data_IF_229245604647
#
_entry.id   IF_229245604647
#
_cell.length_a   1.000
_cell.length_b   1.000
_cell.length_c   1.000
_cell.angle_alpha   90.00
_cell.angle_beta   90.00
_cell.angle_gamma   90.00
#
_symmetry.space_group_name_H-M   'P 1'
#
loop_
_entity.id
_entity.type
_entity.pdbx_description
1 polymer ?
#
# COMPACT_ATOMS: atom_id res chain seq x y z
N UNK A 1 1.46 -7.74 -6.01
CA UNK A 1 1.04 -6.91 -7.58
C UNK A 1 1.42 -7.68 -9.06
N UNK A 2 1.08 -9.33 -8.92
CA UNK A 2 1.25 -10.38 -10.72
C UNK A 2 0.03 -11.14 -9.88
N UNK A 3 -0.79 -11.61 -10.40
CA UNK A 3 -2.40 -12.46 -10.03
C UNK A 3 -1.31 -13.68 -11.07
N UNK A 4 -0.78 -14.32 -12.10
CA UNK A 4 0.12 -15.18 -11.85
C UNK A 4 0.96 -16.12 -11.01
N UNK A 5 1.60 -14.83 -10.42
CA UNK A 5 2.90 -15.39 -9.44
C UNK A 5 1.75 -15.79 -8.00
N UNK A 6 0.95 -15.43 -7.87
CA UNK A 6 -0.01 -15.52 -6.60
C UNK A 6 -0.33 -16.67 -6.62
N UNK A 7 -1.27 -16.89 -8.52
CA UNK A 7 -1.71 -18.32 -8.50
C UNK A 7 -0.42 -19.09 -8.43
N UNK A 8 0.70 -19.08 -9.17
CA UNK A 8 1.84 -20.41 -9.14
C UNK A 8 1.85 -20.43 -7.59
N UNK A 9 2.20 -19.14 -6.86
CA UNK A 9 2.18 -19.50 -5.09
C UNK A 9 1.41 -20.45 -4.25
N UNK A 10 -0.53 -20.27 -4.63
CA UNK A 10 -1.04 -20.81 -3.82
C UNK A 10 -1.12 -22.76 -4.53
N UNK A 11 -0.11 -22.59 -5.80
CA UNK A 11 -0.33 -24.02 -6.19
C UNK A 11 0.56 -24.74 -5.80
N UNK A 12 1.76 -24.00 -5.65
CA UNK A 12 3.09 -24.53 -4.95
C UNK A 12 2.61 -24.45 -3.59
N UNK A 13 2.09 -24.03 -2.57
CA UNK A 13 1.40 -24.48 -1.18
C UNK A 13 0.05 -25.63 -0.91
N UNK A 14 -0.18 -26.05 -2.19
CA UNK A 14 -1.03 -27.13 -1.95
C UNK A 14 -0.55 -28.25 -2.39
N UNK A 15 0.61 -27.68 -3.35
CA UNK A 15 1.22 -29.34 -3.43
C UNK A 15 2.43 -29.67 -2.06
N UNK A 16 2.72 -28.67 -1.50
CA UNK A 16 3.17 -28.75 0.04
C UNK A 16 2.51 -29.66 0.70
N UNK A 17 1.35 -29.26 0.50
CA UNK A 17 -0.43 -29.60 1.59
C UNK A 17 -0.59 -31.02 1.28
N UNK A 18 0.00 -31.78 0.16
CA UNK A 18 0.01 -33.35 -0.32
C UNK A 18 0.95 -33.84 0.29
N UNK A 19 2.19 -33.40 0.70
CA UNK A 19 3.31 -33.88 1.17
C UNK A 19 3.61 -33.92 2.78
N UNK A 20 2.72 -32.75 3.18
CA UNK A 20 2.95 -32.04 4.63
C UNK A 20 1.54 -31.92 5.35
N UNK A 21 1.49 -32.59 6.70
CA UNK A 21 -0.07 -32.29 7.51
C UNK A 21 -0.03 -31.21 7.49
N UNK A 22 1.31 -30.40 7.96
CA UNK A 22 1.51 -28.99 8.91
C UNK A 22 2.66 -28.08 8.05
N UNK A 23 1.90 -26.63 7.81
CA UNK A 23 2.77 -26.17 6.70
C UNK A 23 2.88 -24.60 7.82
N UNK A 24 4.14 -24.02 7.84
CA UNK A 24 4.18 -22.94 8.44
C UNK A 24 4.61 -21.84 7.00
N UNK A 25 3.78 -20.92 7.43
CA UNK A 25 3.82 -19.50 6.11
C UNK A 25 4.55 -18.41 6.31
N UNK A 26 5.40 -18.27 5.79
CA UNK A 26 6.44 -16.92 6.01
C UNK A 26 6.35 -16.12 5.18
N UNK A 27 5.59 -15.09 4.56
CA UNK A 27 5.96 -14.62 3.11
C UNK A 27 6.28 -12.94 3.36
N UNK A 28 6.82 -12.43 2.06
CA UNK A 28 7.16 -10.89 2.24
C UNK A 28 6.39 -10.47 1.83
N UNK A 29 5.31 -10.94 1.92
CA UNK A 29 4.07 -10.06 0.95
C UNK A 29 4.23 -8.34 1.58
N UNK A 30 4.14 -7.98 2.56
CA UNK A 30 4.09 -6.68 3.17
C UNK A 30 4.98 -5.44 2.89
N UNK A 31 6.19 -6.14 2.18
CA UNK A 31 6.89 -5.07 1.94
C UNK A 31 7.05 -4.62 0.56
N UNK A 32 5.74 -5.28 -0.40
CA UNK A 32 5.90 -4.73 -1.58
C UNK A 32 5.43 -3.14 -1.72
N UNK A 33 5.89 -2.19 -3.05
CA UNK A 33 5.14 -0.96 -2.71
C UNK A 33 5.96 0.25 -2.80
N UNK A 34 7.33 0.27 -2.05
CA UNK A 34 8.07 0.86 -1.72
C UNK A 34 8.06 2.14 -1.51
N UNK A 35 6.81 2.18 -0.27
CA UNK A 35 5.91 3.14 0.55
C UNK A 35 5.06 3.54 0.06
N UNK A 36 4.64 3.50 -1.48
CA UNK A 36 3.85 3.54 -2.51
C UNK A 36 2.38 3.19 -1.99
N UNK A 37 1.20 3.74 -1.91
CA UNK A 37 0.14 3.26 -0.99
C UNK A 37 -0.63 2.26 -1.95
N UNK A 38 -0.07 0.58 -1.91
CA UNK A 38 -0.89 -0.53 -2.33
C UNK A 38 -1.25 -1.30 -1.35
N UNK A 39 -3.00 -1.36 -1.91
CA UNK A 39 -3.59 -1.74 -1.12
C UNK A 39 -4.12 -2.51 -1.71
N UNK A 40 -4.17 -3.89 -1.08
CA UNK A 40 -4.62 -5.54 -1.40
C UNK A 40 -5.54 -6.78 -0.06
N UNK A 41 -6.17 -5.68 0.83
CA UNK A 41 -6.14 -5.96 2.08
C UNK A 41 -7.25 -7.54 1.17
N UNK A 42 -7.81 -7.63 0.46
CA UNK A 42 -8.95 -8.66 0.17
C UNK A 42 -8.10 -9.99 -0.46
N UNK A 43 -7.13 -9.80 -1.34
CA UNK A 43 -6.37 -10.94 -1.76
C UNK A 43 -5.54 -11.23 -0.93
N UNK A 44 -4.81 -10.31 0.09
CA UNK A 44 -4.14 -10.94 0.91
C UNK A 44 -4.87 -11.80 1.78
N UNK A 45 -6.42 -11.13 2.38
CA UNK A 45 -7.36 -12.03 3.32
C UNK A 45 -7.60 -13.32 2.85
N UNK A 46 -7.51 -13.67 1.37
CA UNK A 46 -7.95 -14.79 0.72
C UNK A 46 -6.79 -15.92 0.87
N UNK A 47 -5.22 -15.21 0.33
CA UNK A 47 -4.26 -15.72 0.54
C UNK A 47 -4.23 -16.36 1.95
N UNK A 48 -4.37 -15.88 3.19
CA UNK A 48 -3.98 -16.18 4.59
C UNK A 48 -5.10 -17.48 4.54
N UNK A 49 -6.96 -16.99 4.48
CA UNK A 49 -7.71 -18.38 4.02
C UNK A 49 -7.80 -19.10 4.05
N UNK A 50 -6.88 -19.16 2.19
CA UNK A 50 -6.50 -20.30 1.73
C UNK A 50 -5.81 -20.84 2.51
N UNK A 51 -4.28 -20.38 3.26
CA UNK A 51 -3.25 -20.99 3.42
C UNK A 51 -3.76 -21.98 4.65
N UNK A 52 -4.84 -20.98 6.04
CA UNK A 52 -5.29 -21.58 7.28
C UNK A 52 -6.36 -22.86 6.73
N UNK A 53 -6.92 -22.76 6.06
CA UNK A 53 -7.98 -23.49 5.73
C UNK A 53 -6.78 -25.45 5.07
N UNK A 54 -6.01 -24.98 4.23
CA UNK A 54 -4.92 -26.28 3.99
C UNK A 54 -4.04 -26.00 4.71
N UNK A 55 -3.61 -26.53 5.98
CA UNK A 55 -2.46 -26.77 6.93
C UNK A 55 -1.71 -25.80 7.05
N UNK A 56 -2.23 -24.50 6.75
CA UNK A 56 -1.16 -23.07 7.77
C UNK A 56 -1.69 -23.95 9.79
N UNK A 57 -0.33 -23.84 10.42
CA UNK A 57 -0.44 -23.95 11.78
C UNK A 57 0.55 -23.13 12.37
N UNK A 58 1.17 -22.18 11.57
CA UNK A 58 1.85 -21.16 12.04
C UNK A 58 2.08 -20.32 10.78
N UNK A 59 2.50 -18.58 11.36
CA UNK A 59 2.73 -18.21 10.13
C UNK A 59 3.57 -16.69 10.94
N UNK A 60 4.56 -16.54 10.14
CA UNK A 60 4.95 -14.88 9.96
C UNK A 60 5.44 -14.08 8.93
N UNK A 61 4.95 -12.93 9.39
CA UNK A 61 4.47 -11.58 8.37
C UNK A 61 5.67 -10.98 8.66
N UNK A 62 7.23 -11.00 7.36
CA UNK A 62 7.82 -10.22 7.75
C UNK A 62 7.45 -8.72 6.94
N UNK A 63 8.13 -7.98 6.63
CA UNK A 63 8.15 -6.53 5.92
C UNK A 63 7.44 -5.58 6.41
N UNK A 64 6.96 -5.56 7.70
CA UNK A 64 5.79 -4.61 8.16
C UNK A 64 6.61 -3.06 8.62
N UNK A 65 7.27 -2.62 7.26
CA UNK A 65 8.10 -1.75 7.38
C UNK A 65 7.55 0.03 8.07
N UNK A 66 5.98 -0.09 8.42
CA UNK A 66 5.53 1.25 9.06
C UNK A 66 4.93 1.99 8.63
N UNK A 67 4.48 1.99 7.16
CA UNK A 67 4.12 3.13 6.30
C UNK A 67 2.69 2.98 7.07
N UNK A 68 2.22 3.30 7.82
CA UNK A 68 0.60 3.20 8.03
C UNK A 68 -0.47 4.01 7.66
N UNK A 69 0.04 5.08 7.07
CA UNK A 69 -0.93 5.85 6.21
C UNK A 69 -0.97 5.28 4.58
N UNK A 70 -0.12 4.01 4.05
CA UNK A 70 -0.15 3.71 2.92
C UNK A 70 -0.75 2.45 2.71
N UNK A 71 -0.20 1.53 4.10
CA UNK A 71 -0.78 -0.12 4.06
C UNK A 71 -1.00 -0.36 5.42
N UNK A 72 -1.56 1.19 6.19
CA UNK A 72 -2.02 0.67 7.52
C UNK A 72 -3.63 -0.40 7.38
N UNK A 73 -4.59 -0.38 6.26
CA UNK A 73 -5.70 -0.64 6.31
C UNK A 73 -5.27 -2.42 6.42
N UNK A 74 -4.34 -2.77 5.24
CA UNK A 74 -4.08 -4.32 4.96
C UNK A 74 -3.48 -4.87 6.41
N UNK A 75 -2.47 -3.97 7.29
CA UNK A 75 -2.14 -4.34 8.33
C UNK A 75 -3.52 -4.79 9.30
N UNK A 76 -4.54 -3.96 9.47
CA UNK A 76 -5.57 -4.13 10.19
C UNK A 76 -6.09 -5.46 9.84
N UNK A 77 -6.50 -5.73 8.33
CA UNK A 77 -7.47 -6.56 8.14
C UNK A 77 -6.36 -7.78 8.32
N UNK A 78 -5.16 -7.85 8.07
CA UNK A 78 -4.34 -9.00 8.20
C UNK A 78 -4.14 -9.80 9.86
N UNK A 79 -4.29 -8.56 10.76
CA UNK A 79 -4.54 -8.76 11.93
C UNK A 79 -5.73 -9.82 11.88
N UNK A 80 -6.89 -9.24 11.21
CA UNK A 80 -7.95 -9.60 11.99
C UNK A 80 -8.00 -10.95 11.56
N UNK A 81 -7.62 -11.17 10.25
CA UNK A 81 -7.60 -12.35 9.16
C UNK A 81 -6.86 -13.61 9.79
N UNK A 82 -6.10 -13.66 10.54
CA UNK A 82 -5.03 -14.24 11.22
C UNK A 82 -5.69 -14.37 12.74
N UNK A 83 -6.43 -13.68 13.29
CA UNK A 83 -7.01 -14.37 14.66
C UNK A 83 -8.41 -15.13 14.41
N UNK A 84 -8.62 -14.70 13.42
CA UNK A 84 -10.12 -15.52 12.48
C UNK A 84 -9.80 -15.46 11.55
N UNK A 85 -9.68 -16.90 10.78
CA UNK A 85 -10.01 -17.19 9.43
C UNK A 85 -10.78 -16.86 8.21
N UNK A 86 -11.86 -16.92 9.08
CA UNK A 86 -13.25 -16.92 8.62
C UNK A 86 -14.02 -15.31 8.79
N UNK A 87 -13.15 -14.65 9.12
CA UNK A 87 -13.83 -13.18 9.11
C UNK A 87 -13.97 -12.64 7.99
N UNK A 88 -15.53 -11.55 7.94
CA UNK A 88 -15.96 -10.85 6.79
C UNK A 88 -14.90 -9.88 6.63
N UNK A 89 -14.47 -9.72 5.22
CA UNK A 89 -13.19 -9.13 5.51
C UNK A 89 -13.75 -7.88 5.04
N UNK A 90 -15.02 -7.81 4.64
CA UNK A 90 -15.89 -6.14 3.89
C UNK A 90 -16.52 -5.97 5.22
N UNK A 91 -16.80 -6.41 5.78
CA UNK A 91 -17.47 -6.22 7.29
C UNK A 91 -16.12 -5.11 8.41
N UNK A 92 -14.99 -5.95 7.95
CA UNK A 92 -13.81 -5.18 8.48
C UNK A 92 -13.77 -3.90 8.30
N UNK A 93 -13.63 -4.00 7.05
CA UNK A 93 -13.13 -2.87 6.19
C UNK A 93 -14.25 -1.45 6.25
N UNK A 94 -15.22 -1.97 6.73
CA UNK A 94 -16.58 -0.99 6.25
C UNK A 94 -16.34 -0.41 7.97
N UNK A 95 -16.55 -1.23 9.13
CA UNK A 95 -16.31 -1.00 10.76
C UNK A 95 -15.08 -0.31 10.74
N UNK A 96 -13.86 -0.73 10.15
CA UNK A 96 -12.29 0.09 10.02
C UNK A 96 -12.58 1.56 9.88
N UNK A 97 -13.70 1.85 8.49
CA UNK A 97 -13.91 3.24 7.83
C UNK A 97 -15.05 4.04 9.10
N UNK A 98 -16.01 2.97 9.77
CA UNK A 98 -17.27 3.87 10.44
C UNK A 98 -16.03 4.49 11.63
N UNK A 99 -15.32 3.43 12.37
CA UNK A 99 -15.44 3.78 13.43
C UNK A 99 -13.65 4.72 13.42
N UNK A 100 -13.26 4.43 12.25
CA UNK A 100 -12.22 5.07 12.51
C UNK A 100 -12.70 6.89 11.67
N UNK A 101 -13.55 7.25 11.02
CA UNK A 101 -13.74 8.47 10.43
C UNK A 101 -15.13 9.07 10.62
N UNK A 102 -15.82 8.57 11.43
CA UNK A 102 -17.54 8.56 11.34
C UNK A 102 -18.57 9.10 10.36
N UNK A 103 -18.76 10.31 10.40
CA UNK A 103 -18.86 10.94 9.18
C UNK A 103 -18.49 10.80 7.80
N UNK A 104 -16.95 10.63 7.80
CA UNK A 104 -16.15 10.87 6.62
C UNK A 104 -15.66 8.83 6.25
N UNK A 105 -16.40 8.09 6.71
CA UNK A 105 -16.04 7.05 6.74
C UNK A 105 -16.73 6.34 5.17
N UNK A 106 -17.85 7.10 4.25
CA UNK A 106 -17.81 6.53 3.01
C UNK A 106 -16.77 7.15 2.03
N UNK A 107 -16.58 8.51 1.86
CA UNK A 107 -15.17 9.02 1.37
C UNK A 107 -13.90 8.12 1.72
N UNK A 108 -13.70 8.02 3.09
CA UNK A 108 -12.83 7.39 3.01
C UNK A 108 -12.42 5.66 2.66
N UNK A 109 -13.88 5.06 2.59
CA UNK A 109 -14.16 3.75 1.50
C UNK A 109 -13.98 3.56 0.25
N UNK A 110 -14.37 4.96 -0.04
CA UNK A 110 -13.92 5.58 -1.76
C UNK A 110 -12.60 5.41 -1.90
N UNK A 111 -11.77 6.07 -1.08
CA UNK A 111 -10.52 6.11 -1.33
C UNK A 111 -9.89 4.94 -1.19
N UNK A 112 -10.09 3.64 0.01
CA UNK A 112 -9.12 2.65 -0.20
C UNK A 112 -9.69 1.49 -1.25
N UNK A 113 -10.96 1.63 -1.40
CA UNK A 113 -11.52 1.15 -2.94
C UNK A 113 -10.78 1.47 -4.28
N UNK A 114 -10.39 2.84 -4.30
CA UNK A 114 -9.85 3.27 -5.95
C UNK A 114 -8.33 3.07 -5.50
N UNK A 115 -7.60 2.45 -4.31
CA UNK A 115 -6.37 1.97 -4.17
C UNK A 115 -6.23 0.57 -4.39
N UNK A 116 -7.16 -0.07 -3.95
CA UNK A 116 -7.19 -1.49 -4.11
C UNK A 116 -7.54 -2.05 -5.27
N UNK A 117 -8.65 -0.89 -6.19
CA UNK A 117 -9.19 -1.21 -7.87
C UNK A 117 -7.46 -1.28 -8.37
N UNK A 118 -6.46 0.33 -8.47
CA UNK A 118 -5.77 0.26 -8.62
C UNK A 118 -4.52 -0.84 -8.77
N UNK A 119 -4.40 -1.54 -7.25
CA UNK A 119 -3.41 -2.15 -7.27
C UNK A 119 -4.10 -3.99 -7.58
N UNK A 120 -4.90 -4.20 -7.92
CA UNK A 120 -5.99 -5.11 -8.86
C UNK A 120 -6.01 -4.97 -10.38
N UNK A 121 -5.54 -3.91 -10.30
CA UNK A 121 -6.08 -3.73 -12.09
C UNK A 121 -4.23 -3.85 -12.65
N UNK A 122 -2.96 -3.16 -11.69
CA UNK A 122 -1.68 -3.36 -11.94
C UNK A 122 -1.60 -4.68 -11.73
N UNK A 123 -2.04 -5.59 -10.87
CA UNK A 123 -1.96 -6.92 -11.03
C UNK A 123 -2.20 -8.01 -11.53
N UNK A 124 -3.14 -7.40 -12.26
CA UNK A 124 -3.87 -8.53 -13.64
C UNK A 124 -3.05 -8.63 -14.79
N UNK A 125 -2.11 -7.03 -15.18
CA UNK A 125 -1.25 -7.05 -15.99
C UNK A 125 -0.22 -8.20 -16.06
N UNK A 126 0.08 -8.56 -14.78
CA UNK A 126 1.51 -9.66 -14.57
C UNK A 126 2.83 -9.17 -14.80
N UNK A 127 2.81 -8.03 -14.98
CA UNK A 127 4.44 -7.11 -15.48
C UNK A 127 5.40 -7.21 -14.49
N UNK A 128 4.59 -7.26 -13.30
CA UNK A 128 5.89 -7.11 -12.00
C UNK A 128 6.50 -8.74 -11.49
N UNK A 129 7.31 -8.20 -11.23
CA UNK A 129 7.97 -9.77 -11.32
C UNK A 129 8.20 -9.40 -9.68
N UNK A 130 8.72 -8.75 -8.71
CA UNK A 130 8.73 -9.06 -7.35
C UNK A 130 9.95 -9.09 -6.68
N UNK A 131 10.73 -9.10 -7.72
CA UNK A 131 12.19 -9.74 -7.34
C UNK A 131 13.38 -8.70 -6.99
N UNK A 132 13.21 -7.55 -7.42
CA UNK A 132 14.03 -6.58 -7.01
C UNK A 132 12.90 -5.02 -7.12
N UNK A 133 13.41 -4.25 -6.20
CA UNK A 133 12.98 -2.95 -6.50
C UNK A 133 13.04 -2.21 -7.74
N UNK A 134 11.79 -1.51 -7.96
CA UNK A 134 11.01 -1.72 -9.27
C UNK A 134 10.16 0.10 -9.21
N UNK A 135 10.81 1.24 -8.77
CA UNK A 135 10.45 2.21 -8.41
C UNK A 135 9.22 3.05 -9.74
N UNK A 136 10.45 2.28 -11.09
CA UNK A 136 9.47 2.83 -12.27
C UNK A 136 8.51 2.10 -12.39
N UNK A 137 8.40 0.82 -12.35
CA UNK A 137 7.09 0.28 -12.02
C UNK A 137 6.12 0.63 -11.74
N UNK A 138 6.26 1.13 -10.07
CA UNK A 138 5.19 1.53 -9.15
C UNK A 138 4.43 2.99 -9.76
N UNK A 139 5.76 3.68 -10.01
CA UNK A 139 5.05 5.22 -10.10
C UNK A 139 4.79 5.38 -11.16
N UNK A 140 4.29 4.85 -12.58
CA UNK A 140 3.85 4.96 -14.09
C UNK A 140 1.98 4.74 -13.46
N UNK A 141 1.63 4.44 -12.51
CA UNK A 141 0.39 4.12 -12.07
C UNK A 141 0.14 4.94 -11.33
N UNK A 142 0.68 6.09 -10.56
CA UNK A 142 0.14 7.26 -10.05
C UNK A 142 0.18 8.64 -10.76
N UNK A 143 -0.83 8.30 -11.42
CA UNK A 143 -0.78 10.00 -12.02
C UNK A 143 -1.31 10.75 -11.49
N UNK A 144 -1.41 12.33 -12.03
CA UNK A 144 -1.84 13.72 -11.47
C UNK A 144 -3.32 13.36 -11.29
N UNK A 145 -4.41 12.14 -12.41
CA UNK A 145 -5.67 12.55 -12.18
C UNK A 145 -5.97 11.93 -11.03
N UNK A 146 -5.07 10.12 -11.20
CA UNK A 146 -5.49 9.41 -9.77
C UNK A 146 -5.08 9.89 -8.16
N UNK A 147 -4.47 10.52 -8.27
CA UNK A 147 -3.61 11.22 -6.93
C UNK A 147 -4.72 12.37 -6.71
N UNK A 148 -4.87 12.90 -7.06
CA UNK A 148 -5.72 14.23 -7.13
C UNK A 148 -7.30 13.30 -6.90
N UNK A 149 -8.00 12.54 -7.65
CA UNK A 149 -9.27 12.34 -7.41
C UNK A 149 -9.23 11.08 -5.71
N UNK A 150 -7.93 10.82 -5.49
CA UNK A 150 -7.91 9.79 -3.93
C UNK A 150 -7.17 11.48 -2.94
N UNK A 151 -7.13 12.24 -3.60
CA UNK A 151 -7.30 13.41 -2.75
C UNK A 151 -8.26 14.34 -2.24
N UNK A 152 -9.19 14.25 -3.64
CA UNK A 152 -10.66 14.52 -3.85
C UNK A 152 -11.39 13.62 -2.50
N UNK A 153 -11.07 12.62 -2.42
CA UNK A 153 -12.05 11.47 -1.38
C UNK A 153 -11.74 12.04 0.10
N UNK A 154 -10.55 12.17 0.61
CA UNK A 154 -10.01 12.67 1.62
C UNK A 154 -10.72 14.01 2.12
N UNK A 155 -10.84 15.03 0.90
CA UNK A 155 -11.39 16.31 1.05
C UNK A 155 -12.50 16.02 1.51
N UNK A 156 -13.26 15.37 0.59
CA UNK A 156 -15.14 15.36 1.02
C UNK A 156 -14.81 14.60 2.50
N UNK A 157 -14.24 13.74 3.16
CA UNK A 157 -13.66 13.45 4.41
C UNK A 157 -13.78 14.17 5.23
N UNK A 158 -12.90 15.08 4.91
CA UNK A 158 -12.87 16.55 5.98
C UNK A 158 -14.18 17.65 5.71
N UNK A 159 -14.91 17.62 4.59
CA UNK A 159 -15.58 18.39 4.50
C UNK A 159 -17.12 18.02 5.91
N UNK A 160 -17.26 16.64 5.74
CA UNK A 160 -18.16 15.85 6.83
C UNK A 160 -18.08 15.59 7.78
N UNK A 161 -16.70 16.27 8.74
CA UNK A 161 -15.96 16.03 9.35
C UNK A 161 -15.65 16.98 10.50
N UNK A 162 -16.38 18.32 10.17
CA UNK A 162 -15.37 19.17 10.55
C UNK A 162 -15.56 19.55 12.11
N UNK A 163 -16.74 18.93 12.82
CA UNK A 163 -17.06 18.89 14.28
C UNK A 163 -16.03 17.89 14.97
N UNK A 164 -15.41 16.95 14.13
CA UNK A 164 -14.68 15.85 14.67
C UNK A 164 -13.11 15.92 14.39
N UNK A 165 -12.66 16.20 15.84
CA UNK A 165 -10.74 16.73 15.16
C UNK A 165 -10.15 15.36 15.36
N UNK A 166 -10.79 14.11 16.02
CA UNK A 166 -10.00 12.88 15.59
C UNK A 166 -10.04 12.23 14.30
N UNK A 167 -11.35 12.45 13.56
CA UNK A 167 -11.37 12.12 12.43
C UNK A 167 -10.72 12.82 11.30
N UNK A 168 -10.25 14.25 11.49
CA UNK A 168 -9.86 15.40 11.19
C UNK A 168 -8.23 14.87 10.90
N UNK A 169 -7.77 15.13 12.16
CA UNK A 169 -6.28 13.89 11.82
C UNK A 169 -5.93 12.79 11.41
N UNK A 170 -7.08 11.65 11.84
CA UNK A 170 -6.79 10.44 10.69
C UNK A 170 -7.03 10.82 9.20
N UNK A 171 -8.18 11.93 8.50
CA UNK A 171 -7.73 12.03 7.37
C UNK A 171 -6.36 12.54 7.26
N UNK A 172 -5.88 13.50 7.94
CA UNK A 172 -4.74 14.46 7.55
C UNK A 172 -3.40 12.79 7.22
N UNK A 173 -3.60 11.94 8.34
CA UNK A 173 -2.90 11.24 8.84
C UNK A 173 -2.77 10.46 6.76
N UNK A 174 -3.98 9.74 6.05
CA UNK A 174 -3.82 9.43 5.36
C UNK A 174 -3.32 10.44 4.00
N UNK A 175 -3.83 11.55 3.77
CA UNK A 175 -3.42 12.52 2.70
C UNK A 175 -1.64 12.35 2.87
N UNK A 176 -0.73 12.22 4.04
CA UNK A 176 0.51 12.20 3.74
C UNK A 176 0.90 10.77 3.14
N UNK A 177 0.24 9.85 3.15
CA UNK A 177 0.55 8.80 1.73
C UNK A 177 0.19 9.44 0.44
N UNK A 178 -0.88 10.41 0.11
CA UNK A 178 -0.87 10.78 -1.29
C UNK A 178 -0.01 12.57 -1.74
N UNK A 179 0.69 12.80 -0.43
CA UNK A 179 1.92 13.79 -0.65
C UNK A 179 2.83 13.00 -1.10
N UNK A 180 3.30 11.96 -0.21
CA UNK A 180 4.69 11.25 -0.59
C UNK A 180 4.68 10.63 -2.09
N UNK A 181 3.52 9.75 -2.18
CA UNK A 181 3.14 9.62 -3.48
C UNK A 181 3.77 10.12 -5.03
N UNK A 182 2.80 11.52 -4.85
CA UNK A 182 3.34 12.50 -5.73
C UNK A 182 4.42 12.89 -5.67
N UNK A 183 5.06 12.95 -4.52
CA UNK A 183 6.50 13.85 -4.39
C UNK A 183 7.37 12.93 -5.09
N UNK A 184 7.13 11.12 -4.53
CA UNK A 184 8.40 10.22 -4.77
C UNK A 184 7.90 9.80 -6.74
N UNK A 185 6.76 10.38 -6.92
CA UNK A 185 6.58 10.13 -8.55
C UNK A 185 7.28 10.76 -9.32
N UNK A 186 7.11 12.17 -8.67
CA UNK A 186 7.86 13.34 -9.44
C UNK A 186 9.70 12.90 -9.47
N UNK A 187 9.83 12.54 -8.52
CA UNK A 187 11.35 12.32 -8.43
C UNK A 187 12.01 11.41 -9.09
N UNK A 188 11.21 10.19 -8.83
CA UNK A 188 11.34 8.61 -9.95
C UNK A 188 11.28 9.45 -11.29
N UNK A 189 10.22 10.02 -12.01
CA UNK A 189 10.05 10.22 -13.53
C UNK A 189 10.99 11.47 -13.89
N UNK A 190 11.48 12.10 -13.02
CA UNK A 190 12.87 13.23 -13.60
C UNK A 190 14.06 12.40 -13.72
N UNK A 191 14.34 11.66 -12.35
CA UNK A 191 15.10 10.68 -12.39
C UNK A 191 15.44 10.25 -13.86
N UNK A 192 14.12 9.25 -13.96
CA UNK A 192 13.94 7.94 -15.23
C UNK A 192 14.24 9.37 -16.46
N UNK A 193 14.17 10.43 -17.04
CA UNK A 193 13.79 11.31 -17.80
C UNK A 193 15.47 11.79 -18.23
N UNK A 194 16.19 11.78 -17.24
CA UNK A 194 17.69 12.42 -17.14
C UNK A 194 18.65 10.44 -17.25
N UNK A 195 18.03 9.91 -17.20
CA UNK A 195 18.84 8.58 -17.00
C UNK A 195 18.42 8.08 -18.67
N UNK A 196 17.47 8.29 -19.20
CA UNK A 196 17.24 7.69 -20.54
C UNK A 196 17.50 9.08 -21.39
N UNK A 197 17.91 9.58 -20.98
CA UNK A 197 18.67 10.44 -21.84
C UNK A 197 17.16 11.47 -22.85
N UNK A 198 15.88 11.39 -22.42
CA UNK A 198 15.05 12.31 -22.52
C UNK A 198 15.04 13.59 -22.54
N UNK A 199 16.24 14.12 -21.07
CA UNK A 199 16.71 15.53 -20.78
C UNK A 199 18.08 15.39 -20.95
N UNK A 200 18.76 16.17 -21.05
CA UNK A 200 20.15 16.47 -20.40
C UNK A 200 20.51 17.68 -19.01
N UNK A 201 19.35 18.11 -18.80
CA UNK A 201 19.05 19.34 -18.27
C UNK A 201 19.19 18.66 -16.78
N UNK A 202 19.66 18.41 -15.51
CA UNK A 202 19.69 17.72 -14.34
C UNK A 202 18.76 18.29 -13.70
N UNK A 203 18.36 19.55 -13.61
CA UNK A 203 17.49 20.99 -12.25
C UNK A 203 16.34 19.78 -12.02
N UNK A 204 15.15 19.50 -13.09
CA UNK A 204 13.91 18.86 -12.47
C UNK A 204 14.24 17.90 -11.60
N UNK A 205 15.80 17.16 -12.22
CA UNK A 205 15.54 15.52 -11.05
C UNK A 205 16.28 16.13 -9.57
N UNK A 206 17.20 17.05 -9.45
CA UNK A 206 17.39 17.95 -8.46
C UNK A 206 16.12 18.62 -7.93
N UNK A 207 15.48 19.05 -8.52
CA UNK A 207 14.56 19.55 -7.33
C UNK A 207 13.64 18.85 -7.37
N UNK A 208 12.89 18.08 -7.80
CA UNK A 208 11.99 16.92 -7.69
C UNK A 208 12.50 15.86 -5.93
N UNK A 209 14.05 15.52 -6.38
CA UNK A 209 14.61 15.07 -5.20
C UNK A 209 14.94 15.69 -4.00
N UNK A 210 15.28 17.14 -4.27
CA UNK A 210 14.95 18.22 -3.04
C UNK A 210 13.78 18.25 -2.06
N UNK A 211 12.60 18.53 -3.24
CA UNK A 211 11.71 18.58 -2.67
C UNK A 211 10.51 17.33 -1.84
N UNK A 212 11.07 16.36 -1.98
CA UNK A 212 10.99 14.67 -1.55
C UNK A 212 11.82 14.81 -0.26
N UNK A 213 13.22 15.19 -0.43
CA UNK A 213 13.78 15.16 0.89
C UNK A 213 13.21 16.34 1.87
N UNK A 214 12.78 17.25 1.30
CA UNK A 214 12.38 17.87 2.13
C UNK A 214 11.02 17.68 3.02
N UNK A 215 10.33 17.06 2.34
CA UNK A 215 9.25 16.70 2.79
C UNK A 215 9.36 15.55 4.13
N UNK A 216 10.46 14.73 3.58
CA UNK A 216 11.15 13.55 4.86
C UNK A 216 11.79 14.24 6.19
N UNK A 217 11.96 15.77 5.70
CA UNK A 217 12.66 16.56 7.01
C UNK A 217 11.28 16.86 7.75
N UNK A 218 10.20 17.49 7.16
CA UNK A 218 9.28 17.98 7.39
C UNK A 218 8.16 16.96 8.25
N UNK A 219 7.89 15.77 7.72
CA UNK A 219 7.62 14.74 8.46
C UNK A 219 7.71 14.21 9.83
N UNK A 220 9.56 14.34 9.74
CA UNK A 220 10.16 13.17 10.80
C UNK A 220 10.00 12.17 11.04
N UNK A 221 10.39 11.72 12.18
CA UNK A 221 10.07 9.89 12.69
C UNK A 221 8.86 10.46 12.67
N UNK A 222 7.87 9.26 11.87
CA UNK A 222 6.44 9.08 11.95
C UNK A 222 6.41 7.50 11.71
N UNK A 223 4.84 7.21 12.17
CA UNK A 223 4.19 5.95 11.67
C UNK A 223 3.94 6.42 10.18
N UNK A 224 3.55 7.42 9.59
CA UNK A 224 2.56 7.66 8.62
C UNK A 224 2.64 6.70 7.60
N UNK A 225 5.04 7.22 7.33
CA UNK A 225 5.45 6.47 6.78
C UNK A 225 6.80 6.39 7.08
N UNK A 226 7.18 5.15 6.61
CA UNK A 226 8.32 5.29 7.48
C UNK A 226 9.97 6.06 6.49
N UNK A 227 9.90 7.69 6.38
CA UNK A 227 10.66 7.85 6.13
C UNK A 227 12.12 7.95 6.15
N UNK A 228 13.15 7.57 7.34
CA UNK A 228 14.29 6.73 7.21
C UNK A 228 14.76 5.74 6.34
N UNK A 229 13.68 4.48 6.47
CA UNK A 229 13.98 3.39 5.72
C UNK A 229 13.62 4.18 3.93
N UNK A 230 12.90 4.79 3.62
CA UNK A 230 12.75 5.01 2.81
C UNK A 230 13.78 5.71 1.66
N UNK A 231 14.89 6.83 2.92
CA UNK A 231 16.08 7.14 2.39
C UNK A 231 16.45 6.42 2.23
N UNK A 232 17.09 5.68 3.33
CA UNK A 232 18.08 4.18 3.59
C UNK A 232 17.93 3.67 2.42
N UNK A 233 17.20 3.51 1.54
CA UNK A 233 17.18 2.40 0.18
C UNK A 233 16.94 3.42 -0.92
N UNK A 234 16.71 4.87 -0.62
CA UNK A 234 16.55 5.12 -2.25
C UNK A 234 14.94 5.48 -2.73
N UNK A 235 14.07 5.41 -2.35
CA UNK A 235 12.90 5.33 -2.44
C UNK A 235 12.40 6.95 -1.96
#
# INVERSE_FOLDING_TARGET
MNDEARQKSREMWDGWRKAAKYLFLRPNLLGTGEGMPVVYARKLAEDVRHCAATGMIVTDFDCCYQHWATTGLQYYVLAKVLWDPKTDVDAVMDDYCRSGFGNAAEPVKRYFAALEKLTNDVAATNEYEGRKSNPDFFVKHYTDEFLSRCQGFLDDGKRLATDDSMALKRLAFLGIAIKFARLNRNAVVARAALRSGETKDPKPSAEAAAARDAFYKEIGLTWAINSPYLKFYGF
#
